data_IF_706330445591
#
_entry.id   IF_706330445591
#
_cell.length_a   1.000
_cell.length_b   1.000
_cell.length_c   1.000
_cell.angle_alpha   90.00
_cell.angle_beta   90.00
_cell.angle_gamma   90.00
#
_symmetry.space_group_name_H-M   'P 1'
#
loop_
_entity.id
_entity.type
_entity.pdbx_description
1 polymer ?
#
# COMPACT_ATOMS: atom_id res chain seq x y z
N UNK A 1 16.37 40.99 27.80
CA UNK A 1 15.39 39.72 28.13
C UNK A 1 15.21 38.94 26.75
N UNK A 2 16.01 37.92 26.23
CA UNK A 2 16.01 37.49 24.99
C UNK A 2 14.51 37.03 24.43
N UNK A 3 13.94 37.22 23.54
CA UNK A 3 12.41 36.87 23.33
C UNK A 3 12.49 35.81 22.32
N UNK A 4 12.00 34.59 22.67
CA UNK A 4 11.33 33.41 21.93
C UNK A 4 11.30 34.59 20.44
N UNK A 5 12.17 33.97 19.02
CA UNK A 5 11.87 34.56 17.93
C UNK A 5 11.41 33.43 17.08
N UNK A 6 10.58 33.58 15.97
CA UNK A 6 9.91 32.69 14.93
C UNK A 6 10.75 33.93 13.67
N UNK A 7 11.38 32.84 12.80
CA UNK A 7 11.97 33.05 11.68
C UNK A 7 11.92 32.25 10.63
N UNK A 8 11.68 32.50 9.07
CA UNK A 8 11.86 32.54 7.91
C UNK A 8 13.36 31.92 7.56
N UNK A 9 13.69 30.53 7.31
CA UNK A 9 14.90 30.62 6.26
C UNK A 9 14.73 29.71 5.69
N UNK A 10 15.98 29.21 4.80
CA UNK A 10 16.32 28.21 4.30
C UNK A 10 17.22 27.03 4.47
N UNK A 11 16.65 25.70 4.48
CA UNK A 11 17.81 24.76 5.04
C UNK A 11 18.86 24.51 3.81
N UNK A 12 19.80 24.76 4.56
CA UNK A 12 21.61 24.91 4.35
C UNK A 12 22.56 23.55 4.34
N UNK A 13 21.73 22.72 4.90
CA UNK A 13 22.55 21.13 5.06
C UNK A 13 21.16 20.54 6.14
N UNK A 14 21.55 18.61 5.81
CA UNK A 14 20.94 17.93 6.19
C UNK A 14 21.03 16.63 6.80
N UNK A 15 21.57 16.69 8.08
CA UNK A 15 22.14 15.70 8.99
C UNK A 15 20.92 14.31 9.07
N UNK A 16 21.02 13.27 7.72
CA UNK A 16 20.43 12.49 8.03
C UNK A 16 20.03 11.03 9.40
N UNK A 17 21.06 11.30 9.73
CA UNK A 17 21.50 10.45 10.99
C UNK A 17 21.28 10.59 12.08
N UNK A 18 21.74 11.96 12.23
CA UNK A 18 20.82 12.59 13.64
C UNK A 18 19.67 13.55 13.59
N UNK A 19 19.27 12.86 12.86
CA UNK A 19 17.51 13.54 11.67
C UNK A 19 17.91 15.60 12.06
N UNK A 20 18.87 15.88 12.16
CA UNK A 20 19.17 17.51 12.24
C UNK A 20 19.28 18.28 10.70
N UNK A 21 19.19 19.83 11.23
CA UNK A 21 19.24 20.46 9.87
C UNK A 21 19.83 21.39 10.34
N UNK A 22 20.80 22.23 9.51
CA UNK A 22 20.96 23.59 9.52
C UNK A 22 20.43 24.30 8.83
N UNK A 23 20.18 25.69 9.36
CA UNK A 23 19.07 26.75 8.08
C UNK A 23 19.92 27.58 8.31
N UNK A 24 19.48 28.70 6.84
CA UNK A 24 20.53 30.05 6.31
C UNK A 24 19.71 30.80 6.57
N UNK A 25 19.83 32.18 7.31
CA UNK A 25 18.52 33.30 7.16
C UNK A 25 19.83 34.36 6.54
N UNK A 26 18.89 34.81 4.94
CA UNK A 26 19.35 35.28 3.95
C UNK A 26 18.94 37.23 4.47
N UNK A 27 18.22 37.20 4.95
CA UNK A 27 17.96 38.64 5.97
C UNK A 27 18.98 39.05 6.84
N UNK A 28 19.99 37.69 7.33
CA UNK A 28 21.34 38.15 8.00
C UNK A 28 22.35 37.87 7.62
N UNK A 29 22.92 38.41 7.00
CA UNK A 29 24.15 38.14 5.93
C UNK A 29 24.78 36.45 6.15
N UNK A 30 23.58 35.97 5.77
CA UNK A 30 23.69 34.66 5.32
C UNK A 30 23.95 33.66 6.65
N UNK A 31 24.01 34.49 7.69
CA UNK A 31 23.66 33.36 9.10
C UNK A 31 23.08 31.91 9.00
N UNK A 32 24.24 31.12 9.21
CA UNK A 32 23.57 29.68 9.25
C UNK A 32 23.75 29.23 10.41
N UNK A 33 22.62 28.53 10.93
CA UNK A 33 22.31 27.97 12.63
C UNK A 33 23.14 26.80 12.73
N UNK A 34 23.37 26.77 13.93
CA UNK A 34 23.81 25.09 14.50
C UNK A 34 23.08 24.35 14.28
N UNK A 35 23.13 22.65 14.09
CA UNK A 35 22.66 21.73 13.65
C UNK A 35 21.01 22.02 14.83
N UNK A 36 20.23 21.78 14.18
CA UNK A 36 18.93 22.16 15.27
C UNK A 36 17.67 21.22 14.68
N UNK A 37 17.07 20.58 15.41
CA UNK A 37 15.84 19.41 15.63
C UNK A 37 14.80 19.78 14.91
N UNK A 38 13.88 19.12 14.03
CA UNK A 38 12.47 18.98 13.54
C UNK A 38 11.59 19.28 14.78
N UNK A 39 10.45 19.93 14.69
CA UNK A 39 9.26 19.61 15.37
C UNK A 39 8.42 18.53 14.98
N UNK A 40 9.00 17.28 15.46
CA UNK A 40 8.12 15.96 14.78
C UNK A 40 8.53 14.85 15.05
N UNK A 41 7.70 13.67 15.45
CA UNK A 41 7.91 12.72 15.79
C UNK A 41 7.81 11.46 14.32
N UNK A 42 7.66 12.14 13.31
CA UNK A 42 7.77 11.54 12.39
C UNK A 42 8.93 12.55 11.33
N UNK A 43 9.65 10.72 10.56
CA UNK A 43 11.32 11.22 10.24
C UNK A 43 10.29 11.55 8.11
N UNK A 44 10.59 12.76 8.09
CA UNK A 44 10.51 13.50 6.95
C UNK A 44 10.96 14.45 6.78
N UNK A 45 12.68 14.07 6.43
CA UNK A 45 13.38 15.41 5.90
C UNK A 45 13.58 16.19 5.16
N UNK A 46 13.63 17.45 5.10
CA UNK A 46 13.33 18.59 3.85
C UNK A 46 14.63 18.11 3.53
N UNK A 47 14.36 18.88 1.99
CA UNK A 47 15.47 19.29 1.27
C UNK A 47 16.60 20.44 1.43
N UNK A 48 18.06 20.53 0.84
CA UNK A 48 18.30 21.58 0.79
C UNK A 48 17.61 22.87 0.21
N UNK A 49 17.78 23.90 0.30
CA UNK A 49 16.83 25.25 -0.08
C UNK A 49 15.26 25.18 0.51
N UNK A 50 14.85 23.66 0.97
CA UNK A 50 12.96 24.10 1.23
C UNK A 50 13.55 25.31 2.44
N UNK A 51 12.06 26.31 2.03
CA UNK A 51 12.30 27.49 3.21
C UNK A 51 11.29 26.74 4.28
N UNK A 52 12.07 27.16 5.56
CA UNK A 52 11.35 26.29 6.65
C UNK A 52 10.94 27.51 7.78
N UNK A 53 9.72 27.17 8.39
CA UNK A 53 9.58 28.47 9.72
C UNK A 53 10.74 27.95 10.98
N UNK A 54 11.37 28.61 11.88
CA UNK A 54 12.30 28.02 12.91
C UNK A 54 11.65 28.74 14.18
N UNK A 55 11.57 27.84 15.33
CA UNK A 55 11.25 28.65 16.60
C UNK A 55 12.45 28.88 17.34
N UNK A 56 13.19 30.11 17.45
CA UNK A 56 14.18 29.99 18.52
C UNK A 56 13.85 30.20 19.31
N UNK A 57 14.61 29.72 20.78
CA UNK A 57 14.00 29.31 22.41
C UNK A 57 15.50 30.45 23.00
N UNK A 58 14.50 31.11 23.90
CA UNK A 58 15.47 32.66 24.91
C UNK A 58 16.37 31.59 25.82
N UNK A 59 16.22 30.53 26.17
CA UNK A 59 16.84 29.69 27.14
C UNK A 59 18.22 29.06 26.81
N UNK A 60 18.51 29.42 25.40
CA UNK A 60 20.23 29.41 25.21
C UNK A 60 21.09 29.78 23.74
N UNK A 61 21.01 30.61 23.46
CA UNK A 61 21.17 31.60 22.18
C UNK A 61 21.79 31.00 20.74
N UNK A 62 21.43 29.67 20.95
CA UNK A 62 21.76 28.78 19.63
C UNK A 62 20.97 27.71 19.69
N UNK A 63 19.91 27.37 20.22
CA UNK A 63 18.39 26.81 20.28
C UNK A 63 17.61 26.73 19.45
N UNK A 64 17.53 26.48 18.52
CA UNK A 64 16.08 26.76 17.26
C UNK A 64 15.36 24.93 16.82
N UNK A 65 14.19 25.11 17.10
CA UNK A 65 13.31 24.20 16.34
C UNK A 65 12.87 24.12 15.02
N UNK A 66 12.98 23.51 13.91
CA UNK A 66 12.20 23.29 13.00
C UNK A 66 10.71 23.04 13.02
N UNK A 67 9.29 24.34 12.86
CA UNK A 67 8.60 24.02 12.93
C UNK A 67 7.55 23.39 11.74
N UNK A 68 7.92 23.55 11.03
CA UNK A 68 7.66 23.08 9.40
C UNK A 68 8.34 24.13 8.59
N UNK A 69 7.41 23.33 6.74
CA UNK A 69 7.33 24.37 5.28
C UNK A 69 6.39 24.59 5.38
N UNK A 70 5.95 26.29 5.64
CA UNK A 70 4.79 26.57 4.74
C UNK A 70 4.59 26.58 3.66
N UNK A 71 3.41 26.16 3.17
CA UNK A 71 3.10 26.97 2.21
C UNK A 71 2.68 27.78 1.55
N UNK A 72 3.14 27.99 0.39
CA UNK A 72 3.87 29.46 -0.06
C UNK A 72 2.87 29.48 -1.97
N UNK A 73 3.67 30.89 -2.80
CA UNK A 73 3.52 30.77 -4.00
C UNK A 73 4.43 29.88 -5.06
N UNK A 74 5.82 29.39 -4.30
CA UNK A 74 6.57 28.42 -5.11
C UNK A 74 6.41 26.94 -4.76
N UNK A 75 5.65 27.13 -2.96
CA UNK A 75 5.46 25.75 -2.50
C UNK A 75 3.92 25.31 -2.50
N UNK A 76 3.27 25.02 -3.79
CA UNK A 76 1.66 25.13 -3.38
C UNK A 76 1.67 24.02 -2.85
N UNK A 77 0.34 23.24 -2.12
CA UNK A 77 -0.38 21.82 -1.76
C UNK A 77 -0.20 21.06 -3.36
N UNK A 78 -0.22 20.09 -3.38
CA UNK A 78 -0.31 18.97 -4.53
C UNK A 78 -1.64 18.86 -4.53
N UNK A 79 -2.44 18.72 -3.88
CA UNK A 79 -4.22 18.68 -4.09
C UNK A 79 -4.73 20.13 -3.22
N UNK A 80 -5.85 20.69 -3.38
CA UNK A 80 -6.54 21.60 -2.23
C UNK A 80 -8.16 21.42 -2.63
N UNK A 81 -8.59 22.13 -1.82
CA UNK A 81 -10.24 22.09 -1.74
C UNK A 81 -10.86 21.27 -0.39
N UNK A 82 -11.97 21.86 -0.17
CA UNK A 82 -12.75 21.55 0.68
C UNK A 82 -12.96 19.90 1.28
N UNK A 83 -12.76 19.28 2.41
CA UNK A 83 -13.09 18.01 2.25
C UNK A 83 -11.75 17.08 1.82
N UNK A 84 -10.59 17.80 1.53
CA UNK A 84 -9.72 16.90 1.34
C UNK A 84 -8.55 16.66 2.51
N UNK A 85 -8.18 15.73 2.79
CA UNK A 85 -6.56 14.87 3.54
C UNK A 85 -5.86 14.86 2.62
N UNK A 86 -4.84 15.36 2.73
CA UNK A 86 -3.58 14.57 2.15
C UNK A 86 -2.14 14.35 3.19
N UNK A 87 -1.41 12.91 3.34
CA UNK A 87 -0.28 12.73 3.89
C UNK A 87 0.89 12.68 2.83
N UNK A 88 1.72 12.97 2.33
CA UNK A 88 2.88 12.89 0.93
C UNK A 88 4.19 12.03 2.48
N UNK A 89 4.32 10.54 1.81
CA UNK A 89 5.54 10.17 2.36
C UNK A 89 7.09 10.28 1.65
N UNK A 90 6.93 11.10 0.63
CA UNK A 90 7.83 11.90 -0.08
C UNK A 90 8.16 12.57 -0.83
N UNK A 91 8.98 13.47 -0.59
CA UNK A 91 8.84 15.08 -0.78
C UNK A 91 8.63 15.48 -2.12
N UNK A 92 9.04 14.62 -3.71
CA UNK A 92 8.49 14.59 -4.51
C UNK A 92 7.48 14.05 -4.46
N UNK A 93 6.17 15.40 -5.19
CA UNK A 93 4.73 15.33 -5.21
C UNK A 93 4.36 13.80 -6.28
N UNK A 94 2.76 13.00 -5.88
CA UNK A 94 2.60 12.23 -6.46
C UNK A 94 3.68 10.92 -6.23
N UNK A 95 4.73 10.60 -5.60
CA UNK A 95 5.51 9.64 -5.82
C UNK A 95 5.14 8.65 -4.28
N UNK A 96 4.45 8.91 -3.34
CA UNK A 96 4.04 8.12 -2.43
C UNK A 96 3.21 9.18 -1.33
N UNK A 97 1.57 8.63 -1.08
CA UNK A 97 1.37 9.39 -0.57
C UNK A 97 -0.10 8.71 0.41
N UNK A 98 -0.89 9.29 1.22
CA UNK A 98 -2.29 9.07 1.80
C UNK A 98 -3.01 10.20 1.65
N UNK A 99 -3.89 9.83 0.86
CA UNK A 99 -5.32 10.94 0.68
C UNK A 99 -6.92 10.22 1.17
N UNK A 100 -7.76 11.45 1.29
CA UNK A 100 -8.96 11.23 1.79
C UNK A 100 -9.53 12.29 1.04
N UNK A 101 -10.68 12.01 0.05
CA UNK A 101 -11.22 12.68 -1.07
C UNK A 101 -12.84 12.51 -0.25
N UNK A 102 -13.49 13.68 0.31
CA UNK A 102 -15.36 14.00 0.59
C UNK A 102 -15.79 14.09 -0.62
N UNK A 103 -15.39 14.76 -1.49
CA UNK A 103 -15.90 15.15 -2.96
C UNK A 103 -15.79 13.54 -3.99
N UNK A 104 -14.93 12.53 -3.48
CA UNK A 104 -14.46 11.73 -4.29
C UNK A 104 -15.61 10.55 -3.50
N UNK A 105 -16.46 10.59 -3.26
CA UNK A 105 -17.88 9.29 -2.47
C UNK A 105 -16.32 9.28 -1.04
N UNK A 106 -15.91 9.98 -0.18
CA UNK A 106 -15.61 9.77 0.76
C UNK A 106 -14.34 8.58 0.73
N UNK A 107 -13.91 8.55 -0.38
CA UNK A 107 -12.53 7.82 -1.00
C UNK A 107 -11.35 7.55 -0.38
N UNK A 108 -10.78 6.86 0.28
CA UNK A 108 -8.78 7.18 1.34
C UNK A 108 -8.68 6.31 0.29
N UNK A 109 -7.30 6.69 -0.23
CA UNK A 109 -5.96 6.27 -0.97
C UNK A 109 -5.04 6.22 -0.22
N UNK A 110 -4.65 4.84 -0.30
CA UNK A 110 -2.93 5.01 -0.32
C UNK A 110 -2.39 4.21 -1.41
N UNK A 111 -1.27 5.66 -1.91
CA UNK A 111 -0.36 5.61 -3.68
C UNK A 111 0.90 5.04 -3.07
N UNK A 112 1.57 4.03 -3.25
CA UNK A 112 2.84 3.64 -3.28
C UNK A 112 3.32 2.64 -4.37
N UNK A 113 4.79 2.81 -4.22
CA UNK A 113 5.49 1.54 -4.94
C UNK A 113 5.01 0.41 -5.04
N UNK A 114 5.65 0.20 -3.70
CA UNK A 114 5.53 -1.11 -2.94
C UNK A 114 5.05 -0.98 -1.75
N UNK A 115 3.67 -2.12 -1.26
CA UNK A 115 3.20 -2.28 0.38
C UNK A 115 3.57 -3.69 0.54
N UNK A 116 3.82 -2.77 1.75
CA UNK A 116 4.01 -4.78 2.75
C UNK A 116 3.37 -4.42 4.31
N UNK A 117 2.79 -4.97 4.32
CA UNK A 117 1.44 -5.37 5.55
C UNK A 117 2.07 -6.38 6.86
N UNK A 118 2.77 -5.96 7.59
CA UNK A 118 3.64 -7.26 8.85
C UNK A 118 2.36 -7.26 10.10
N UNK A 119 1.50 -7.95 10.28
CA UNK A 119 0.87 -8.05 11.33
C UNK A 119 0.80 -9.31 11.95
N UNK A 120 0.78 -9.65 13.28
CA UNK A 120 0.20 -10.38 14.26
C UNK A 120 -1.51 -11.31 13.50
N UNK A 121 -2.49 -10.47 13.40
CA UNK A 121 -3.51 -10.48 12.69
C UNK A 121 -3.48 -9.41 11.93
N UNK A 122 -4.45 -9.85 10.66
CA UNK A 122 -5.32 -8.98 9.77
C UNK A 122 -6.39 -9.55 9.17
N UNK A 123 -7.62 -8.39 9.39
CA UNK A 123 -9.04 -8.78 8.87
C UNK A 123 -9.32 -7.62 8.23
N UNK A 124 -9.70 -7.97 7.09
CA UNK A 124 -10.54 -6.92 6.34
C UNK A 124 -12.11 -7.35 6.26
N UNK A 125 -13.14 -6.31 6.48
CA UNK A 125 -14.54 -6.01 6.47
C UNK A 125 -15.16 -5.18 5.55
N UNK A 126 -16.29 -5.63 4.38
CA UNK A 126 -16.30 -4.78 4.00
C UNK A 126 -18.09 -4.75 4.22
N UNK A 127 -19.01 -3.59 3.76
CA UNK A 127 -20.27 -4.31 3.40
C UNK A 127 -21.26 -4.51 2.18
N UNK A 128 -19.80 -4.51 1.33
CA UNK A 128 -19.92 -4.63 -0.34
C UNK A 128 -18.92 -5.82 -0.75
N UNK A 129 -18.38 -5.00 -1.62
CA UNK A 129 -17.47 -5.67 -2.14
C UNK A 129 -15.78 -5.43 -2.02
N UNK A 130 -14.88 -6.79 -2.18
CA UNK A 130 -13.73 -6.74 -1.89
C UNK A 130 -13.29 -6.88 -3.11
N UNK A 131 -12.35 -5.79 -4.13
CA UNK A 131 -11.77 -6.34 -5.44
C UNK A 131 -10.13 -6.40 -5.18
N UNK A 132 -9.81 -7.59 -5.75
CA UNK A 132 -8.62 -7.61 -5.58
C UNK A 132 -7.93 -7.92 -7.36
N UNK A 133 -7.37 -7.02 -7.79
CA UNK A 133 -6.98 -7.08 -9.29
C UNK A 133 -5.80 -6.74 -8.87
N UNK A 134 -4.91 -8.02 -10.07
CA UNK A 134 -3.45 -7.56 -10.00
C UNK A 134 -3.57 -8.20 -11.70
N UNK A 135 -2.38 -7.17 -12.64
CA UNK A 135 -2.01 -7.79 -13.38
C UNK A 135 -1.06 -8.80 -13.61
N UNK A 136 -0.22 -9.31 -12.66
CA UNK A 136 0.60 -10.20 -12.44
C UNK A 136 0.14 -11.24 -11.37
N UNK A 137 0.73 -11.95 -10.38
CA UNK A 137 -0.54 -12.87 -9.63
C UNK A 137 -0.63 -12.36 -8.69
N UNK A 138 -1.33 -12.98 -8.29
CA UNK A 138 -2.33 -13.29 -7.00
C UNK A 138 -1.72 -14.64 -6.11
N UNK A 139 -1.08 -14.93 -5.00
CA UNK A 139 -0.73 -15.96 -4.82
C UNK A 139 -0.84 -15.99 -2.68
N UNK A 140 -1.92 -16.80 -2.62
CA UNK A 140 -1.99 -17.26 -1.31
C UNK A 140 -1.62 -18.65 -0.47
N UNK A 141 -0.85 -18.23 0.76
CA UNK A 141 0.05 -19.25 0.94
C UNK A 141 -0.79 -19.29 2.29
N UNK A 142 -0.93 -20.47 3.03
CA UNK A 142 -1.16 -20.27 4.74
C UNK A 142 -0.16 -21.90 5.40
N UNK A 143 0.30 -22.25 5.96
CA UNK A 143 0.53 -23.52 6.92
C UNK A 143 -0.46 -23.95 7.54
N UNK A 144 -1.42 -23.84 7.61
CA UNK A 144 -2.90 -24.38 8.00
C UNK A 144 -4.05 -24.15 7.02
N UNK A 145 -5.35 -23.78 7.05
CA UNK A 145 -6.23 -23.84 6.01
C UNK A 145 -6.85 -22.30 5.31
N UNK A 146 -6.60 -22.73 4.17
CA UNK A 146 -7.38 -21.83 3.41
C UNK A 146 -8.98 -21.63 3.34
N UNK A 147 -9.89 -21.27 3.77
CA UNK A 147 -11.10 -21.48 3.14
C UNK A 147 -11.51 -20.22 2.54
N UNK A 148 -13.00 -20.99 1.37
CA UNK A 148 -13.59 -20.09 0.57
C UNK A 148 -14.81 -20.26 0.33
N UNK A 149 -15.69 -19.26 0.87
CA UNK A 149 -17.11 -19.47 1.69
C UNK A 149 -17.97 -18.64 0.59
N UNK A 150 -18.79 -18.24 0.00
CA UNK A 150 -20.13 -18.28 -0.52
C UNK A 150 -21.62 -18.99 -0.63
N UNK A 151 -22.46 -17.74 -0.15
CA UNK A 151 -23.82 -18.67 0.47
C UNK A 151 -24.55 -18.58 -1.64
N UNK A 152 -23.96 -17.40 -2.57
CA UNK A 152 -24.30 -17.65 -3.74
C UNK A 152 -23.03 -18.80 -4.18
N UNK A 153 -22.82 -18.30 -5.65
CA UNK A 153 -21.81 -19.00 -6.46
C UNK A 153 -20.16 -19.08 -6.22
N UNK A 154 -19.50 -19.52 -5.99
CA UNK A 154 -18.16 -19.78 -6.23
C UNK A 154 -17.70 -19.67 -7.47
N UNK A 155 -17.01 -18.82 -8.17
CA UNK A 155 -16.50 -19.20 -10.03
C UNK A 155 -15.33 -19.10 -10.01
N UNK A 156 -14.55 -20.22 -10.51
CA UNK A 156 -12.85 -19.72 -11.00
C UNK A 156 -12.83 -20.69 -12.31
N UNK A 157 -12.52 -19.67 -12.77
CA UNK A 157 -12.31 -19.41 -14.80
C UNK A 157 -10.40 -18.98 -14.82
N UNK A 158 -10.00 -20.27 -15.53
CA UNK A 158 -8.87 -20.36 -16.52
C UNK A 158 -8.40 -20.62 -17.50
N UNK A 159 -7.24 -20.53 -18.06
CA UNK A 159 -6.90 -21.78 -18.81
C UNK A 159 -6.40 -23.35 -18.88
N UNK A 160 -6.24 -23.16 -17.09
CA UNK A 160 -5.92 -24.48 -16.91
C UNK A 160 -6.45 -24.19 -15.50
N UNK A 161 -7.10 -25.07 -14.65
CA UNK A 161 -6.73 -25.30 -13.21
C UNK A 161 -6.34 -27.02 -12.32
N UNK A 162 -5.32 -26.64 -11.93
CA UNK A 162 -4.64 -27.68 -10.99
C UNK A 162 -5.16 -28.18 -9.56
N UNK A 163 -5.53 -29.51 -8.99
CA UNK A 163 -5.72 -29.50 -7.51
C UNK A 163 -4.71 -30.73 -7.01
N UNK A 164 -3.91 -30.69 -6.44
CA UNK A 164 -3.17 -31.13 -6.02
C UNK A 164 -3.38 -31.05 -4.62
N UNK A 165 -3.75 -32.96 -4.34
CA UNK A 165 -4.18 -32.77 -3.21
C UNK A 165 -4.32 -34.40 -2.76
N UNK A 166 -4.19 -34.70 -1.77
CA UNK A 166 -4.54 -36.59 -2.13
C UNK A 166 -6.09 -37.61 -1.71
N UNK A 167 -6.60 -36.42 -1.35
CA UNK A 167 -8.28 -36.71 -1.80
C UNK A 167 -9.13 -35.41 -1.73
N UNK A 168 -10.13 -35.40 -3.24
CA UNK A 168 -10.74 -34.09 -3.26
C UNK A 168 -12.39 -35.10 -3.44
N UNK A 169 -13.04 -33.89 -2.62
CA UNK A 169 -14.64 -34.21 -2.19
C UNK A 169 -15.48 -33.45 -2.79
N UNK A 170 -16.97 -34.00 -3.85
CA UNK A 170 -17.83 -33.35 -4.33
C UNK A 170 -19.21 -33.75 -3.98
N UNK A 171 -19.55 -33.06 -3.31
CA UNK A 171 -20.91 -33.96 -2.12
C UNK A 171 -22.43 -33.15 -2.85
N UNK A 172 -22.10 -32.28 -4.61
CA UNK A 172 -22.98 -32.52 -5.07
C UNK A 172 -23.12 -33.43 -6.43
N UNK A 173 -23.65 -32.31 -7.31
CA UNK A 173 -23.08 -33.34 -8.85
C UNK A 173 -22.00 -32.76 -9.24
N UNK A 174 -21.28 -33.26 -10.55
CA UNK A 174 -20.44 -33.07 -11.08
C UNK A 174 -20.50 -33.29 -12.73
N UNK A 175 -20.73 -31.99 -13.10
CA UNK A 175 -20.88 -31.89 -14.80
C UNK A 175 -19.58 -31.60 -15.31
N UNK A 176 -19.10 -32.68 -16.48
CA UNK A 176 -17.49 -32.62 -17.27
C UNK A 176 -18.49 -32.57 -18.52
N UNK A 177 -18.18 -31.17 -19.33
CA UNK A 177 -18.42 -31.10 -20.66
C UNK A 177 -18.11 -31.99 -21.53
N UNK A 178 -16.89 -32.07 -21.62
CA UNK A 178 -16.31 -33.28 -22.49
C UNK A 178 -16.06 -34.58 -22.26
N UNK A 179 -14.86 -34.65 -21.40
CA UNK A 179 -14.68 -36.19 -20.75
C UNK A 179 -13.85 -36.17 -19.28
N UNK A 180 -14.11 -37.14 -18.60
CA UNK A 180 -13.55 -37.20 -17.52
C UNK A 180 -12.55 -38.41 -17.33
N UNK A 181 -10.80 -38.61 -17.41
CA UNK A 181 -9.77 -39.25 -17.51
C UNK A 181 -9.51 -39.82 -15.80
N UNK A 182 -9.60 -40.89 -15.70
CA UNK A 182 -9.18 -41.59 -14.08
C UNK A 182 -8.48 -42.70 -14.42
N UNK A 183 -7.03 -42.45 -14.24
CA UNK A 183 -5.83 -43.65 -14.66
C UNK A 183 -5.67 -43.75 -15.77
N UNK A 184 -5.82 -43.01 -16.60
CA UNK A 184 -5.51 -43.10 -17.87
C UNK A 184 -6.76 -43.70 -18.85
N UNK A 185 -8.26 -43.87 -18.28
CA UNK A 185 -9.36 -44.72 -18.91
C UNK A 185 -10.71 -43.72 -19.30
N UNK A 186 -10.89 -43.09 -20.28
CA UNK A 186 -12.22 -42.33 -20.45
C UNK A 186 -13.42 -42.99 -19.59
N UNK A 187 -13.80 -41.90 -19.11
CA UNK A 187 -15.21 -42.14 -18.77
C UNK A 187 -16.33 -42.30 -19.56
N UNK A 188 -16.07 -41.13 -20.54
CA UNK A 188 -17.31 -41.35 -21.84
C UNK A 188 -17.11 -42.38 -22.41
N UNK A 189 -15.42 -42.87 -22.59
CA UNK A 189 -15.57 -43.83 -24.29
C UNK A 189 -14.65 -45.18 -24.19
N UNK A 190 -14.84 -45.26 -22.93
CA UNK A 190 -14.40 -46.81 -22.47
C UNK A 190 -15.12 -48.24 -22.49
N UNK A 191 -14.91 -49.26 -23.45
CA UNK A 191 -15.30 -50.13 -23.67
C UNK A 191 -14.52 -51.27 -22.62
N UNK A 192 -15.56 -52.33 -22.33
CA UNK A 192 -15.55 -53.74 -21.75
C UNK A 192 -15.15 -54.95 -22.81
N UNK A 193 -13.85 -55.76 -22.38
CA UNK A 193 -13.89 -57.31 -23.32
C UNK A 193 -14.86 -58.20 -22.92
N UNK A 194 -16.17 -58.38 -23.45
CA UNK A 194 -16.74 -59.61 -23.26
C UNK A 194 -16.43 -60.74 -23.83
N UNK A 195 -17.35 -62.06 -23.47
CA UNK A 195 -16.90 -63.47 -24.37
C UNK A 195 -17.80 -62.93 -25.70
N UNK A 196 -18.40 -62.28 -26.16
CA UNK A 196 -19.11 -62.21 -27.52
C UNK A 196 -18.64 -60.90 -28.05
N UNK A 197 -17.32 -60.56 -27.63
CA UNK A 197 -16.84 -59.06 -28.21
C UNK A 197 -16.40 -58.05 -27.55
N UNK A 198 -16.65 -57.03 -28.05
CA UNK A 198 -16.28 -55.36 -26.81
C UNK A 198 -17.54 -54.53 -26.76
N UNK A 199 -18.06 -54.38 -25.73
CA UNK A 199 -19.30 -53.53 -25.10
C UNK A 199 -18.82 -52.09 -26.24
N UNK A 200 -20.31 -51.62 -26.19
CA UNK A 200 -20.17 -49.87 -26.71
C UNK A 200 -19.61 -49.08 -25.41
N UNK A 201 -19.72 -48.26 -26.01
CA UNK A 201 -19.04 -46.85 -24.98
C UNK A 201 -20.38 -47.01 -24.01
N UNK A 202 -20.23 -46.26 -22.95
CA UNK A 202 -21.23 -45.94 -21.37
C UNK A 202 -22.17 -44.87 -22.35
N UNK A 203 -23.61 -45.02 -21.66
CA UNK A 203 -24.41 -44.53 -22.55
C UNK A 203 -25.18 -43.51 -21.68
#
# INVERSE_FOLDING_TARGET
MDSNEIRVGKISSVDYESGMVRVVYEDQDDAVTRPIPLLSFEYLMPEVDDMVLVLHLSNGTEMGVVMGRPWSEQLVPPENGKGFYRKDFHNEAGKAYLRFAEQENETMTLHVKNLIIEAENTTVKTEKDILLNATGNIIMKAAGKISAEASGSFTAKGASATIDAPSTSVTGSMTVAQDATASGISVAHHTHTTPHGVSGAPQ
#
